data_IF_125346905426
#
_entry.id   IF_125346905426
#
_cell.length_a   1.000
_cell.length_b   1.000
_cell.length_c   1.000
_cell.angle_alpha   90.00
_cell.angle_beta   90.00
_cell.angle_gamma   90.00
#
_symmetry.space_group_name_H-M   'P 1'
#
loop_
_entity.id
_entity.type
_entity.pdbx_description
1 polymer ?
#
# COMPACT_ATOMS: atom_id res chain seq x y z
N UNK A 1 11.92 10.89 7.04
CA UNK A 1 10.57 11.81 6.18
C UNK A 1 9.27 10.50 6.26
N UNK A 2 8.13 11.33 6.70
CA UNK A 2 7.02 10.95 6.92
C UNK A 2 6.14 11.98 5.90
N UNK A 3 4.75 11.27 5.61
CA UNK A 3 3.43 11.91 5.84
C UNK A 3 2.55 12.04 6.28
N UNK A 4 2.03 13.26 6.61
CA UNK A 4 0.67 13.18 7.50
C UNK A 4 -0.25 13.59 6.66
N UNK A 5 -1.82 12.78 6.87
CA UNK A 5 -2.90 13.29 5.83
C UNK A 5 -3.72 13.79 7.36
N UNK A 6 -4.66 14.69 6.46
CA UNK A 6 -6.06 15.15 7.53
C UNK A 6 -6.89 15.54 6.26
N UNK A 7 -8.28 15.14 6.30
CA UNK A 7 -9.40 16.07 5.57
C UNK A 7 -9.24 16.90 5.72
N UNK A 8 -8.77 17.93 6.88
CA UNK A 8 -9.14 19.75 6.19
C UNK A 8 -7.18 19.69 6.17
N UNK A 9 -6.76 20.28 5.36
CA UNK A 9 -5.69 20.96 4.79
C UNK A 9 -5.19 21.83 6.12
N UNK A 10 -6.15 22.26 6.82
CA UNK A 10 -5.40 23.29 7.69
C UNK A 10 -4.74 22.27 8.75
N UNK A 11 -5.59 21.40 9.43
CA UNK A 11 -4.96 20.55 10.15
C UNK A 11 -4.23 20.20 9.68
N UNK A 12 -3.81 19.17 8.14
CA UNK A 12 -2.97 18.69 7.76
C UNK A 12 -1.32 19.54 8.10
N UNK A 13 -1.57 20.59 7.27
CA UNK A 13 -0.64 22.04 7.76
C UNK A 13 -0.15 22.22 9.11
N UNK A 14 -1.10 22.78 9.95
CA UNK A 14 -0.18 22.43 11.62
C UNK A 14 0.51 21.37 11.84
N UNK A 15 -0.16 20.13 11.67
CA UNK A 15 0.36 19.22 11.72
C UNK A 15 2.02 18.68 11.12
N UNK A 16 2.12 19.38 10.45
CA UNK A 16 3.21 19.10 9.40
C UNK A 16 4.02 20.09 10.13
N UNK A 17 3.61 21.64 10.42
CA UNK A 17 4.99 22.59 11.10
C UNK A 17 4.89 21.62 12.48
N UNK A 18 4.04 21.61 13.25
CA UNK A 18 4.44 21.03 14.44
C UNK A 18 5.27 19.77 14.26
N UNK A 19 5.39 18.68 13.82
CA UNK A 19 6.23 17.52 13.49
C UNK A 19 7.56 18.22 12.97
N UNK A 20 7.65 18.75 12.10
CA UNK A 20 8.67 19.00 11.21
C UNK A 20 9.96 19.33 11.86
N UNK A 21 10.89 18.29 12.41
CA UNK A 21 12.50 19.10 12.43
C UNK A 21 14.05 18.41 11.62
N UNK A 22 14.92 19.15 12.22
CA UNK A 22 15.82 19.01 10.96
C UNK A 22 16.43 17.70 10.29
N UNK A 23 16.11 16.46 11.44
CA UNK A 23 15.66 15.16 10.67
C UNK A 23 14.72 14.55 10.86
N UNK A 24 13.62 15.35 10.36
CA UNK A 24 12.28 14.76 10.73
C UNK A 24 11.29 15.58 9.45
N UNK A 25 11.37 15.43 8.74
CA UNK A 25 10.57 16.12 7.57
C UNK A 25 9.11 15.23 7.31
N UNK A 26 8.09 16.11 7.38
CA UNK A 26 6.73 15.69 7.05
C UNK A 26 6.48 16.65 5.70
N UNK A 27 5.52 15.49 4.97
CA UNK A 27 4.57 16.05 3.75
C UNK A 27 3.20 15.79 3.76
N UNK A 28 2.70 16.34 3.41
CA UNK A 28 0.93 16.53 3.61
C UNK A 28 0.38 16.20 2.66
N UNK A 29 -0.82 15.50 3.19
CA UNK A 29 -2.33 15.44 1.92
C UNK A 29 -3.05 15.04 2.17
N UNK A 30 -4.36 15.50 1.74
CA UNK A 30 -5.61 15.59 2.20
C UNK A 30 -6.34 13.77 1.80
N UNK A 31 -5.45 13.52 1.52
CA UNK A 31 -6.25 11.62 0.84
C UNK A 31 -5.46 10.87 1.64
N UNK A 32 -6.77 10.81 3.23
CA UNK A 32 -6.46 10.08 4.20
C UNK A 32 -6.46 8.68 3.80
N UNK A 33 -7.58 8.58 2.91
CA UNK A 33 -8.22 6.72 1.93
C UNK A 33 -6.65 5.90 2.07
N UNK A 34 -6.02 7.06 1.07
CA UNK A 34 -4.68 6.47 0.18
C UNK A 34 -3.90 6.05 1.32
N UNK A 35 -3.46 7.05 2.45
CA UNK A 35 -2.51 6.65 3.44
C UNK A 35 -2.93 5.79 4.05
N UNK A 36 -4.15 5.80 4.60
CA UNK A 36 -4.34 4.43 5.69
C UNK A 36 -4.26 3.61 5.02
N UNK A 37 -4.58 3.14 3.90
CA UNK A 37 -4.39 1.75 2.88
C UNK A 37 -3.27 1.68 2.81
N UNK A 38 -2.76 2.13 2.17
CA UNK A 38 -1.47 2.05 1.44
C UNK A 38 -0.35 1.99 3.04
N UNK A 39 -0.39 2.19 4.37
CA UNK A 39 0.00 2.11 5.41
C UNK A 39 -0.22 0.42 5.82
N UNK A 40 -1.61 0.30 6.10
CA UNK A 40 -1.77 -0.97 6.55
C UNK A 40 -1.64 -2.05 5.30
N UNK A 41 -1.34 -2.17 4.22
CA UNK A 41 -1.83 -3.11 3.43
C UNK A 41 0.32 -3.10 2.63
N UNK A 42 0.82 -2.43 3.12
CA UNK A 42 2.26 -2.60 3.14
C UNK A 42 2.56 -3.91 3.82
N UNK A 43 2.02 -3.97 4.91
CA UNK A 43 2.53 -5.01 6.06
C UNK A 43 2.06 -6.45 5.75
N UNK A 44 1.10 -6.35 4.57
CA UNK A 44 0.41 -7.82 4.26
C UNK A 44 1.60 -8.53 2.87
N UNK A 45 2.20 -7.34 2.26
CA UNK A 45 2.53 -7.48 1.30
C UNK A 45 4.15 -7.79 1.43
N UNK A 46 4.13 -7.20 2.52
CA UNK A 46 5.98 -7.75 3.16
C UNK A 46 5.97 -9.57 3.69
N UNK A 47 4.80 -9.39 4.24
CA UNK A 47 4.77 -10.98 4.60
C UNK A 47 5.13 -11.54 2.97
N UNK A 48 4.35 -11.26 2.03
CA UNK A 48 4.52 -12.16 0.80
C UNK A 48 5.73 -11.83 0.45
N UNK A 49 6.42 -11.04 0.44
CA UNK A 49 7.90 -11.01 0.25
C UNK A 49 9.01 -12.15 1.12
N UNK A 50 8.60 -12.12 2.35
CA UNK A 50 9.37 -12.77 3.33
C UNK A 50 9.14 -14.34 2.84
N UNK A 51 7.75 -14.41 2.61
CA UNK A 51 7.48 -16.40 1.92
C UNK A 51 8.64 -16.21 0.50
N UNK A 52 8.36 -15.18 -0.23
CA UNK A 52 9.21 -15.02 -1.55
C UNK A 52 10.91 -16.01 -0.82
N UNK A 53 11.19 -14.73 -0.24
CA UNK A 53 12.76 -14.82 0.27
C UNK A 53 12.76 -15.97 1.00
N UNK A 54 11.90 -16.72 1.95
CA UNK A 54 12.07 -17.97 2.17
C UNK A 54 12.28 -19.20 1.81
N UNK A 55 10.93 -19.34 0.77
CA UNK A 55 11.61 -20.46 -0.63
C UNK A 55 12.61 -20.36 -1.32
N UNK A 56 13.14 -19.19 -1.07
CA UNK A 56 14.17 -18.96 -1.72
C UNK A 56 14.17 -18.42 -3.35
N UNK A 57 13.22 -18.10 -3.66
CA UNK A 57 12.92 -17.59 -5.43
C UNK A 57 13.39 -16.47 -5.85
N UNK A 58 14.26 -15.83 -4.93
CA UNK A 58 15.17 -14.67 -5.53
C UNK A 58 14.93 -13.62 -5.48
N UNK A 59 15.48 -12.45 -5.38
CA UNK A 59 15.32 -11.17 -5.81
C UNK A 59 14.76 -10.44 -6.94
N UNK A 60 14.55 -11.26 -8.01
CA UNK A 60 13.56 -10.86 -8.93
C UNK A 60 12.46 -11.27 -8.66
N UNK A 61 12.09 -12.45 -8.13
CA UNK A 61 10.56 -12.91 -7.38
C UNK A 61 9.98 -11.65 -6.62
N UNK A 62 10.55 -11.11 -5.56
CA UNK A 62 10.72 -9.96 -4.90
C UNK A 62 10.18 -8.65 -4.97
N UNK A 63 11.17 -8.43 -6.25
CA UNK A 63 10.76 -7.55 -7.08
C UNK A 63 9.91 -6.95 -8.05
N UNK A 64 9.20 -8.17 -8.91
CA UNK A 64 8.14 -8.82 -8.55
C UNK A 64 6.79 -8.01 -8.25
N UNK A 65 6.82 -9.35 -7.24
CA UNK A 65 5.66 -8.74 -5.49
C UNK A 65 5.59 -7.61 -5.58
N UNK A 66 6.93 -6.89 -5.07
CA UNK A 66 6.45 -5.29 -4.72
C UNK A 66 5.56 -4.56 -5.86
N UNK A 67 5.80 -4.78 -7.13
CA UNK A 67 5.32 -3.93 -8.14
C UNK A 67 3.95 -4.53 -8.41
N UNK A 68 3.72 -5.57 -8.39
CA UNK A 68 2.45 -6.87 -8.28
C UNK A 68 1.52 -6.26 -6.88
N UNK A 69 1.53 -6.16 -6.18
CA UNK A 69 1.53 -5.90 -4.81
C UNK A 69 0.98 -4.55 -4.72
N UNK A 70 1.60 -3.57 -4.88
CA UNK A 70 1.56 -1.58 -5.19
C UNK A 70 0.06 -1.70 -5.86
N UNK A 71 0.01 -2.40 -7.19
CA UNK A 71 -1.31 -2.34 -8.21
C UNK A 71 -1.99 -2.85 -7.55
N UNK A 72 -2.19 -4.02 -6.85
CA UNK A 72 -3.47 -4.47 -5.65
C UNK A 72 -3.90 -3.46 -5.06
N UNK A 73 -3.01 -2.76 -3.97
CA UNK A 73 -3.36 -1.58 -3.00
C UNK A 73 -3.75 -0.79 -3.49
N UNK A 74 -3.12 -0.35 -4.86
CA UNK A 74 -3.71 0.93 -5.49
C UNK A 74 -4.90 0.65 -6.49
N UNK A 75 -5.38 -0.58 -6.29
CA UNK A 75 -6.61 -0.96 -7.11
C UNK A 75 -7.43 -1.00 -5.85
N UNK A 76 -7.28 -1.08 -4.68
CA UNK A 76 -7.91 -1.31 -3.92
C UNK A 76 -8.57 -0.19 -2.94
N UNK A 77 -7.37 1.08 -2.89
CA UNK A 77 -7.14 2.54 -2.46
C UNK A 77 -8.64 3.46 -2.97
N UNK A 78 -7.95 3.16 -4.71
CA UNK A 78 -8.98 3.62 -5.76
C UNK A 78 -10.58 2.85 -5.68
N UNK A 79 -10.49 2.01 -5.28
CA UNK A 79 -11.96 1.29 -5.22
C UNK A 79 -12.70 1.76 -4.21
N UNK A 80 -11.72 2.40 -2.97
CA UNK A 80 -12.26 3.33 -2.00
C UNK A 80 -12.58 3.97 -1.63
N UNK A 81 -12.05 5.04 -2.73
CA UNK A 81 -12.39 6.40 -3.10
C UNK A 81 -10.75 7.67 -2.80
N UNK A 82 -9.78 6.50 -2.66
CA UNK A 82 -8.08 7.03 -2.42
C UNK A 82 -8.16 7.65 -3.96
N UNK A 83 -7.12 8.73 -3.89
CA UNK A 83 -6.41 9.17 -5.22
C UNK A 83 -5.32 8.14 -5.64
N UNK A 84 -5.25 7.43 -6.94
CA UNK A 84 -4.33 6.65 -7.09
C UNK A 84 -2.47 6.71 -7.20
N UNK A 85 -2.72 8.30 -7.28
CA UNK A 85 -1.07 8.69 -7.30
C UNK A 85 -0.26 8.96 -5.82
N UNK A 86 -1.40 8.46 -4.36
CA UNK A 86 -0.98 8.63 -2.94
C UNK A 86 -0.08 7.79 -3.27
N UNK A 87 -0.26 6.05 -3.83
CA UNK A 87 0.40 5.00 -3.86
C UNK A 87 1.98 5.26 -4.34
N UNK A 88 2.33 6.17 -5.37
CA UNK A 88 3.23 6.81 -5.86
C UNK A 88 4.15 7.28 -4.55
N UNK A 89 3.51 8.05 -3.63
CA UNK A 89 4.08 8.87 -2.11
C UNK A 89 4.72 7.86 -1.20
N UNK A 90 5.51 8.77 0.16
CA UNK A 90 6.24 7.96 0.99
C UNK A 90 5.10 7.18 1.60
N UNK A 91 3.74 7.24 1.76
CA UNK A 91 3.21 6.38 2.39
C UNK A 91 2.30 4.86 1.75
N UNK A 92 2.74 4.88 0.89
CA UNK A 92 2.54 3.91 -0.95
C UNK A 92 3.96 3.53 -0.62
N UNK A 93 4.87 3.38 -1.80
CA UNK A 93 5.78 3.00 -2.59
C UNK A 93 6.91 3.19 -1.20
N UNK A 94 6.86 4.25 -1.06
CA UNK A 94 8.22 4.47 0.02
C UNK A 94 8.30 3.63 1.44
N UNK A 95 7.21 3.72 2.25
CA UNK A 95 7.03 2.50 3.01
C UNK A 95 7.16 1.28 3.04
N UNK A 96 6.39 0.81 1.94
CA UNK A 96 5.89 -0.52 1.26
C UNK A 96 7.65 -1.40 0.95
N UNK A 97 8.68 -0.53 0.42
CA UNK A 97 10.16 -0.99 0.04
C UNK A 97 10.67 -1.24 1.19
N UNK A 98 10.67 -0.13 1.79
CA UNK A 98 11.29 -0.05 3.00
C UNK A 98 10.68 -1.33 3.98
N UNK A 99 9.87 -1.54 4.08
CA UNK A 99 8.95 -2.93 4.77
C UNK A 99 9.19 -4.12 4.18
N UNK A 100 9.44 -4.52 2.72
CA UNK A 100 9.30 -5.71 2.04
C UNK A 100 10.98 -5.35 1.70
N UNK A 101 11.94 -4.93 2.43
CA UNK A 101 13.59 -5.13 1.99
C UNK A 101 14.17 -5.06 3.13
N UNK A 102 13.52 -4.43 4.19
CA UNK A 102 14.15 -4.38 5.83
C UNK A 102 13.78 -5.60 6.45
N UNK A 103 15.13 -5.92 7.07
CA UNK A 103 15.55 -7.01 7.88
C UNK A 103 14.90 -6.98 9.01
N UNK A 104 14.62 -5.30 9.67
CA UNK A 104 13.58 -5.01 11.08
C UNK A 104 12.40 -5.52 10.68
N UNK A 105 11.75 -5.37 9.32
CA UNK A 105 10.47 -5.65 9.33
C UNK A 105 9.77 -7.49 9.84
N UNK A 106 8.83 -6.88 11.29
CA UNK A 106 8.26 -8.45 11.65
C UNK A 106 7.12 -8.87 10.74
N UNK A 107 6.78 -8.31 9.78
CA UNK A 107 6.32 -8.78 8.45
C UNK A 107 6.81 -9.99 7.76
N UNK A 108 7.87 -9.17 7.29
CA UNK A 108 8.66 -9.88 6.80
C UNK A 108 9.17 -10.75 7.27
N UNK A 109 9.86 -10.61 8.62
CA UNK A 109 10.31 -12.32 9.22
C UNK A 109 9.36 -13.07 9.48
N UNK A 110 7.80 -12.69 9.72
CA UNK A 110 6.85 -14.24 9.74
C UNK A 110 6.82 -14.59 8.49
N UNK A 111 6.63 -13.99 7.59
CA UNK A 111 6.85 -14.49 5.79
C UNK A 111 8.21 -15.34 5.80
N UNK A 112 9.23 -15.14 5.91
CA UNK A 112 9.88 -15.85 6.14
C UNK A 112 10.22 -17.20 6.55
N UNK A 113 9.98 -17.12 7.84
CA UNK A 113 9.73 -18.39 8.55
C UNK A 113 8.81 -18.96 8.28
N UNK A 114 7.38 -18.82 7.56
CA UNK A 114 6.16 -19.39 6.75
C UNK A 114 6.77 -20.13 5.94
N UNK A 115 8.03 -19.30 5.03
CA UNK A 115 8.29 -20.09 3.56
C UNK A 115 9.42 -20.82 3.79
N UNK A 116 9.87 -21.07 5.03
CA UNK A 116 10.88 -21.94 5.45
C UNK A 116 10.22 -23.53 5.72
N UNK A 117 8.98 -23.26 6.33
CA UNK A 117 7.63 -24.01 6.70
C UNK A 117 7.43 -24.07 7.87
N UNK A 118 7.70 -23.44 8.77
CA UNK A 118 7.33 -23.19 10.10
C UNK A 118 5.52 -22.87 10.32
N UNK A 119 5.03 -23.21 10.97
CA UNK A 119 3.61 -23.11 11.28
C UNK A 119 3.42 -21.89 12.25
N UNK A 120 2.12 -20.93 11.80
CA UNK A 120 2.40 -19.51 12.22
C UNK A 120 2.05 -19.23 13.73
N UNK A 121 1.19 -20.58 14.09
CA UNK A 121 1.39 -19.86 15.42
C UNK A 121 2.30 -20.72 16.41
N UNK A 122 3.66 -21.54 16.18
CA UNK A 122 4.96 -21.18 16.71
C UNK A 122 5.87 -20.16 15.82
N UNK A 123 5.55 -19.26 15.34
CA UNK A 123 6.11 -18.34 14.87
C UNK A 123 5.46 -16.80 15.90
N UNK A 124 3.63 -17.21 16.32
CA UNK A 124 3.60 -15.93 16.76
C UNK A 124 3.82 -16.09 18.32
N UNK A 125 3.87 -17.26 18.76
CA UNK A 125 4.05 -17.63 19.98
C UNK A 125 5.90 -17.54 20.26
N UNK A 126 6.82 -17.37 19.35
CA UNK A 126 7.97 -17.02 20.10
C UNK A 126 8.01 -15.55 19.78
N UNK A 127 6.78 -14.38 19.25
CA UNK A 127 7.16 -13.31 18.83
C UNK A 127 7.58 -12.37 20.44
N UNK A 128 6.72 -13.20 21.77
CA UNK A 128 7.22 -12.57 23.20
C UNK A 128 6.48 -11.20 22.98
N UNK A 129 4.85 -11.11 22.81
CA UNK A 129 3.99 -10.15 22.66
C UNK A 129 4.26 -9.07 21.60
N UNK A 130 5.35 -9.16 20.68
CA UNK A 130 5.19 -8.44 19.32
C UNK A 130 4.37 -9.11 18.51
N UNK A 131 3.76 -8.28 17.92
CA UNK A 131 2.33 -8.35 16.84
C UNK A 131 3.10 -8.26 15.54
N UNK A 132 3.34 -9.08 14.70
CA UNK A 132 3.06 -8.63 13.02
C UNK A 132 1.45 -8.46 12.39
N UNK A 133 1.10 -7.07 12.11
CA UNK A 133 0.18 -6.87 12.15
C UNK A 133 -0.28 -7.24 11.05
N UNK A 134 0.52 -7.73 9.78
CA UNK A 134 0.27 -7.95 8.55
C UNK A 134 -1.17 -9.46 8.71
N UNK A 135 -0.45 -9.89 9.62
CA UNK A 135 -1.34 -11.35 9.56
C UNK A 135 -3.09 -11.17 10.48
N UNK A 136 -3.09 -10.47 10.75
CA UNK A 136 -4.23 -9.63 10.96
C UNK A 136 -4.94 -9.01 9.94
N UNK A 137 -4.22 -7.85 9.38
CA UNK A 137 -4.51 -7.08 8.07
C UNK A 137 -5.21 -7.80 7.49
N UNK A 138 -4.38 -9.17 6.98
CA UNK A 138 -4.49 -9.66 5.87
C UNK A 138 -5.83 -10.35 5.44
N UNK A 139 -6.41 -10.85 6.63
CA UNK A 139 -7.61 -11.07 7.19
C UNK A 139 -8.86 -10.28 6.71
N UNK A 140 -8.62 -8.78 7.14
CA UNK A 140 -9.72 -7.67 6.93
C UNK A 140 -9.06 -7.19 5.36
N UNK A 141 -8.11 -7.46 5.25
CA UNK A 141 -7.91 -7.32 3.37
C UNK A 141 -8.45 -8.19 2.47
N UNK A 142 -8.41 -9.14 2.73
CA UNK A 142 -9.53 -10.01 1.55
C UNK A 142 -10.98 -9.87 2.24
N UNK A 143 -11.20 -9.97 2.93
CA UNK A 143 -12.88 -9.63 3.43
C UNK A 143 -13.47 -8.20 2.81
N UNK A 144 -12.24 -7.10 2.73
CA UNK A 144 -12.75 -5.91 1.85
C UNK A 144 -12.93 -6.16 0.85
N UNK A 145 -11.62 -7.35 0.06
CA UNK A 145 -11.86 -7.49 -1.38
C UNK A 145 -12.97 -8.09 -2.11
N UNK A 146 -13.31 -9.09 -0.87
CA UNK A 146 -14.39 -9.92 -1.44
C UNK A 146 -16.04 -8.97 -1.37
N UNK A 147 -15.87 -8.25 -0.65
CA UNK A 147 -16.91 -6.97 -0.58
C UNK A 147 -17.38 -5.78 -1.64
N UNK A 148 -15.95 -5.60 -2.40
CA UNK A 148 -15.80 -4.78 -3.17
C UNK A 148 -15.89 -5.48 -4.36
N UNK A 149 -15.93 -6.64 -4.95
CA UNK A 149 -15.71 -7.55 -5.66
C UNK A 149 -14.21 -7.27 -6.71
N UNK A 150 -13.33 -7.20 -6.28
CA UNK A 150 -11.62 -7.12 -6.50
C UNK A 150 -11.09 -8.24 -6.01
N UNK A 151 -10.79 -8.55 -7.86
CA UNK A 151 -9.58 -9.72 -7.83
C UNK A 151 -8.48 -9.48 -7.58
N UNK A 152 -8.25 -9.85 -6.38
CA UNK A 152 -6.41 -9.25 -5.66
C UNK A 152 -5.85 -10.82 -5.61
N UNK A 153 -5.04 -11.27 -5.98
CA UNK A 153 -4.75 -12.44 -6.05
C UNK A 153 -3.58 -12.87 -5.26
N UNK A 154 -2.91 -11.96 -4.52
CA UNK A 154 -1.70 -11.68 -4.08
C UNK A 154 -1.96 -11.40 -2.57
N UNK A 155 -3.24 -11.26 -2.11
CA UNK A 155 -4.11 -10.68 -0.68
C UNK A 155 -4.19 -12.04 -0.14
N UNK A 156 -5.34 -12.30 -1.74
CA UNK A 156 -5.88 -13.90 -1.65
C UNK A 156 -5.16 -14.68 -1.61
N UNK A 157 -3.88 -15.06 -1.89
CA UNK A 157 -2.78 -15.86 -1.75
C UNK A 157 -2.05 -16.33 -0.40
N UNK A 158 -1.69 -14.87 -0.10
CA UNK A 158 -1.36 -14.40 1.86
C UNK A 158 -2.52 -15.01 2.76
N UNK A 159 -3.99 -14.77 2.58
CA UNK A 159 -4.59 -15.04 3.14
C UNK A 159 -5.36 -16.53 3.26
N UNK A 160 -5.16 -17.17 2.33
CA UNK A 160 -5.17 -18.36 2.14
C UNK A 160 -4.21 -19.10 2.91
N UNK A 161 -2.80 -18.52 2.66
CA UNK A 161 -1.64 -19.07 3.23
C UNK A 161 -1.84 -19.08 4.87
N UNK A 162 -2.26 -17.67 5.72
CA UNK A 162 -2.06 -17.51 6.92
C UNK A 162 -3.25 -18.27 7.30
N UNK A 163 -4.29 -18.23 6.92
CA UNK A 163 -5.55 -18.71 7.58
C UNK A 163 -6.19 -19.97 6.95
N UNK A 164 -6.14 -20.52 5.95
CA UNK A 164 -6.43 -21.45 5.59
C UNK A 164 -5.36 -22.95 5.52
N UNK A 165 -4.10 -22.42 5.96
CA UNK A 165 -3.22 -23.57 5.93
C UNK A 165 -2.91 -23.93 3.98
N UNK A 166 -2.69 -22.89 3.31
CA UNK A 166 -2.92 -23.61 1.73
C UNK A 166 -1.28 -23.31 1.69
N UNK A 167 -0.28 -24.95 1.27
CA UNK A 167 0.97 -24.56 1.05
C UNK A 167 1.44 -23.16 0.16
N UNK A 168 2.41 -22.67 0.74
CA UNK A 168 3.27 -21.29 0.28
C UNK A 168 3.46 -21.57 -1.66
N UNK A 169 4.18 -22.73 -1.61
CA UNK A 169 4.66 -23.18 -2.78
C UNK A 169 3.53 -23.34 -4.07
N UNK A 170 2.87 -24.15 -4.02
CA UNK A 170 1.43 -24.00 -4.16
C UNK A 170 0.68 -22.72 -4.76
N UNK A 171 0.49 -21.78 -3.72
CA UNK A 171 -0.07 -20.70 -3.79
C UNK A 171 0.52 -19.91 -5.19
N UNK A 172 2.05 -19.66 -4.81
CA UNK A 172 2.87 -19.14 -5.96
C UNK A 172 2.66 -19.62 -7.11
N UNK A 173 2.46 -21.18 -7.30
CA UNK A 173 2.17 -21.53 -8.83
C UNK A 173 0.93 -21.47 -9.22
N UNK A 174 -0.38 -21.68 -8.44
CA UNK A 174 -1.72 -21.07 -9.00
C UNK A 174 -1.05 -19.90 -9.24
N UNK A 175 -0.77 -18.78 -8.83
CA UNK A 175 -0.33 -17.30 -9.08
C UNK A 175 0.17 -17.01 -10.67
N UNK A 176 0.98 -18.03 -10.45
CA UNK A 176 2.08 -18.01 -11.95
C UNK A 176 1.15 -18.63 -13.14
N UNK A 177 -0.04 -19.39 -12.94
CA UNK A 177 -0.88 -20.12 -13.73
C UNK A 177 -2.43 -19.15 -14.10
N UNK A 178 -2.35 -18.27 -13.69
CA UNK A 178 -3.46 -17.26 -13.88
C UNK A 178 -3.73 -16.68 -15.29
N UNK A 179 -4.43 -16.49 -15.71
CA UNK A 179 -4.59 -15.33 -17.30
C UNK A 179 -3.73 -14.33 -17.36
N UNK A 180 -3.22 -14.38 -18.12
CA UNK A 180 -2.35 -13.01 -18.52
C UNK A 180 -3.16 -11.39 -18.54
N UNK A 181 -2.65 -10.81 -17.90
CA UNK A 181 -3.36 -9.81 -18.02
C UNK A 181 -2.38 -8.14 -17.95
N UNK A 182 -2.93 -7.10 -18.40
CA UNK A 182 -2.24 -5.84 -18.49
C UNK A 182 -1.17 -5.71 -16.84
N UNK A 183 0.12 -4.91 -17.36
CA UNK A 183 0.96 -4.51 -16.41
C UNK A 183 0.08 -3.50 -15.37
N UNK A 184 -0.65 -2.51 -15.84
CA UNK A 184 -1.32 -1.60 -15.01
C UNK A 184 -2.91 -1.93 -15.26
N UNK A 185 -3.58 -2.44 -14.57
CA UNK A 185 -5.08 -2.49 -14.47
C UNK A 185 -5.83 -0.97 -15.51
N UNK A 186 -6.21 -1.81 -16.62
CA UNK A 186 -6.95 -0.43 -16.86
C UNK A 186 -8.15 0.22 -16.22
N UNK A 187 -8.82 -0.14 -15.34
CA UNK A 187 -9.55 0.75 -14.47
C UNK A 187 -8.82 1.79 -13.48
N UNK A 188 -7.68 1.82 -13.35
CA UNK A 188 -6.15 2.62 -13.00
C UNK A 188 -6.38 3.63 -14.12
N UNK A 189 -6.02 3.01 -15.18
CA UNK A 189 -5.74 3.82 -16.35
C UNK A 189 -6.39 5.05 -17.04
N UNK A 190 -7.81 4.50 -16.67
CA UNK A 190 -8.99 5.58 -17.06
C UNK A 190 -9.12 6.16 -16.03
N UNK A 191 -8.68 6.00 -14.61
CA UNK A 191 -9.39 6.72 -13.43
C UNK A 191 -8.28 7.80 -13.55
N UNK A 192 -7.08 8.06 -13.96
CA UNK A 192 -5.99 8.81 -14.36
C UNK A 192 -5.91 9.64 -15.42
N UNK A 193 -6.92 9.02 -16.45
CA UNK A 193 -7.23 9.99 -17.85
C UNK A 193 -8.81 10.52 -17.68
N UNK A 194 -9.23 9.97 -16.25
CA UNK A 194 -10.70 11.13 -16.51
C UNK A 194 -9.99 12.33 -15.30
N UNK A 195 -9.88 12.29 -14.69
CA UNK A 195 -8.99 13.08 -13.46
C UNK A 195 -8.72 14.60 -14.42
N UNK A 196 -8.02 14.34 -15.56
CA UNK A 196 -7.66 15.14 -16.39
C UNK A 196 -8.34 16.31 -17.17
N UNK A 197 -10.20 16.07 -16.69
CA UNK A 197 -10.81 17.53 -16.93
C UNK A 197 -11.16 17.46 -15.98
N UNK A 198 -12.06 17.72 -15.05
CA UNK A 198 -11.87 18.06 -13.45
C UNK A 198 -10.78 19.11 -13.18
N UNK A 199 -9.59 18.38 -13.44
CA UNK A 199 -8.61 19.34 -12.71
C UNK A 199 -7.89 20.46 -13.62
N UNK A 200 -8.47 20.52 -15.14
CA UNK A 200 -9.06 22.14 -15.77
C UNK A 200 -9.51 22.93 -15.26
N UNK A 201 -10.58 22.43 -15.00
CA UNK A 201 -11.44 23.20 -14.71
C UNK A 201 -11.37 23.37 -13.17
N UNK A 202 -10.49 23.26 -11.79
CA UNK A 202 -10.42 23.51 -10.55
C UNK A 202 -9.46 24.70 -10.94
N UNK A 203 -8.39 24.46 -11.52
CA UNK A 203 -7.29 25.10 -12.12
C UNK A 203 -7.75 26.67 -12.76
N UNK A 204 -8.63 26.79 -13.50
CA UNK A 204 -9.32 27.84 -14.40
C UNK A 204 -10.24 29.00 -13.45
N UNK A 205 -10.87 28.16 -12.12
CA UNK A 205 -11.04 28.85 -10.71
C UNK A 205 -10.15 29.34 -10.20
N UNK A 206 -8.96 28.83 -9.65
CA UNK A 206 -8.09 30.02 -9.30
C UNK A 206 -7.08 30.93 -9.76
N UNK A 207 -7.40 31.14 -10.79
CA UNK A 207 -7.00 32.21 -11.70
C UNK A 207 -7.44 33.52 -11.73
N UNK A 208 -8.96 33.77 -11.62
CA UNK A 208 -9.99 34.62 -11.33
C UNK A 208 -9.91 35.49 -10.41
N UNK A 209 -9.32 35.44 -9.47
CA UNK A 209 -9.36 35.88 -7.70
C UNK A 209 -8.48 37.10 -7.11
N UNK A 210 -7.90 37.76 -8.15
CA UNK A 210 -6.57 38.73 -8.24
C UNK A 210 -6.11 39.92 -9.27
N UNK A 211 -7.34 40.37 -9.31
CA UNK A 211 -7.22 42.11 -9.51
C UNK A 211 -8.13 42.77 -8.37
N UNK A 212 -7.85 43.90 -8.01
CA UNK A 212 -8.16 45.06 -8.06
C UNK A 212 -6.82 46.09 -8.00
N UNK A 213 -6.26 46.79 -8.93
CA UNK A 213 -7.17 48.25 -9.10
C UNK A 213 -6.36 49.20 -8.05
N UNK A 214 -5.00 49.73 -8.31
CA UNK A 214 -4.12 50.47 -7.87
C UNK A 214 -4.77 52.22 -7.95
N UNK A 215 -3.91 52.89 -7.35
CA UNK A 215 -3.60 54.26 -7.45
C UNK A 215 -2.24 54.63 -6.38
N UNK A 216 -1.17 54.97 -6.95
CA UNK A 216 -1.06 56.76 -7.08
C UNK A 216 -1.38 57.74 -5.53
N UNK A 217 0.05 57.84 -5.30
CA UNK A 217 0.96 59.01 -5.47
C UNK A 217 1.85 58.53 -5.27
#
# INVERSE_FOLDING_TARGET
>A
MVTVAARDEAVAGQVQQLLSAPFFRCYRTTDVIGVELGGALKNVLAIACGISDGLNLGHNARAALITRGLAEVTTMATAMGAHPLTMLGLGGIGDLVLTCTGDLSRNRTVGLRIGRGEKLADITASMGGSHAEGVLTSRSAYQLAQRSGLDLATIEGIYRVLHEGADPMTTVRENMSRELKHEVPVSLQQSLAGGGADAAAAAGASAAAAVPAGAAV
#
